data_IF_228971864821
#
_entry.id   IF_228971864821
#
_cell.length_a   1.000
_cell.length_b   1.000
_cell.length_c   1.000
_cell.angle_alpha   90.00
_cell.angle_beta   90.00
_cell.angle_gamma   90.00
#
_symmetry.space_group_name_H-M   'P 1'
#
loop_
_entity.id
_entity.type
_entity.pdbx_description
1 polymer ?
#
# COMPACT_ATOMS: atom_id res chain seq x y z
N UNK A 1 -5.47 -7.33 -6.09
CA UNK A 1 -4.70 -6.08 -5.55
C UNK A 1 -3.63 -6.14 -7.11
N UNK A 2 -3.11 -5.12 -7.48
CA UNK A 2 -2.34 -4.74 -8.18
C UNK A 2 -1.56 -3.40 -8.04
N UNK A 3 -0.64 -3.10 -8.47
CA UNK A 3 0.19 -2.08 -8.69
C UNK A 3 0.32 -0.31 -9.57
N UNK A 4 0.51 0.68 -9.78
CA UNK A 4 0.45 1.75 -10.16
C UNK A 4 0.96 1.35 -11.33
N UNK A 5 2.56 1.66 -11.05
CA UNK A 5 3.55 1.31 -11.64
C UNK A 5 4.11 0.41 -11.93
N UNK A 6 4.75 0.09 -13.31
CA UNK A 6 5.47 -1.67 -13.64
C UNK A 6 5.82 -2.29 -12.33
N UNK A 7 5.61 -3.78 -12.03
CA UNK A 7 6.18 -4.23 -11.43
C UNK A 7 6.27 -5.83 -11.75
N UNK A 8 7.66 -6.39 -11.87
CA UNK A 8 8.06 -7.66 -11.97
C UNK A 8 7.34 -8.34 -11.41
N UNK A 9 6.40 -8.06 -10.30
CA UNK A 9 6.28 -9.44 -9.68
C UNK A 9 4.39 -9.48 -9.35
N UNK A 10 4.23 -8.39 -9.13
CA UNK A 10 2.66 -7.95 -9.26
C UNK A 10 2.17 -7.49 -10.50
N UNK A 11 1.09 -7.66 -10.93
CA UNK A 11 0.39 -7.20 -12.27
C UNK A 11 0.34 -5.30 -11.46
N UNK A 12 0.70 -4.57 -12.75
CA UNK A 12 0.53 -2.98 -12.71
C UNK A 12 -0.80 -2.98 -13.51
N UNK A 13 -1.17 -1.41 -12.97
CA UNK A 13 -2.28 -1.18 -13.69
C UNK A 13 -1.56 -0.40 -15.21
N UNK A 14 -0.73 0.78 -15.14
CA UNK A 14 -0.05 1.03 -16.33
C UNK A 14 0.46 0.03 -17.34
N UNK A 15 1.17 -1.23 -16.74
CA UNK A 15 1.59 -2.22 -17.29
C UNK A 15 0.20 -2.30 -18.36
N UNK A 16 -0.77 -2.60 -18.06
CA UNK A 16 -2.17 -3.45 -18.19
C UNK A 16 -3.02 -2.66 -19.52
N UNK A 17 -2.36 -1.16 -19.06
CA UNK A 17 -2.90 0.05 -20.39
C UNK A 17 -2.61 -0.26 -22.21
N UNK A 18 -1.62 -1.12 -22.00
CA UNK A 18 -0.98 -0.99 -23.39
C UNK A 18 -0.53 0.08 -24.08
N UNK A 19 -0.52 1.22 -23.36
CA UNK A 19 -0.39 2.17 -24.15
C UNK A 19 1.75 2.77 -24.04
N UNK A 20 2.05 3.26 -25.12
CA UNK A 20 3.58 4.13 -24.61
C UNK A 20 3.49 5.05 -24.00
N UNK A 21 4.65 5.19 -22.95
CA UNK A 21 5.16 6.01 -21.61
C UNK A 21 4.99 7.63 -22.79
N UNK A 22 4.68 8.56 -21.76
CA UNK A 22 5.01 9.87 -22.44
C UNK A 22 6.87 9.90 -22.97
N UNK A 23 7.35 9.63 -22.36
CA UNK A 23 8.98 9.55 -22.92
C UNK A 23 9.75 8.41 -22.32
N UNK A 24 9.88 7.19 -23.07
CA UNK A 24 10.30 5.83 -22.03
C UNK A 24 12.24 6.59 -21.86
N UNK A 25 12.28 7.32 -22.36
CA UNK A 25 14.05 7.56 -21.99
C UNK A 25 14.21 8.21 -20.84
N UNK A 26 12.83 8.80 -19.91
CA UNK A 26 12.69 9.33 -19.05
C UNK A 26 12.23 8.51 -17.75
N UNK A 27 12.59 9.08 -16.39
CA UNK A 27 11.94 8.54 -15.01
C UNK A 27 10.73 9.19 -14.57
N UNK A 28 10.23 8.65 -13.59
CA UNK A 28 9.31 9.36 -13.02
C UNK A 28 8.31 9.33 -14.05
N UNK A 29 6.87 10.40 -13.73
CA UNK A 29 5.73 11.23 -14.42
C UNK A 29 5.96 10.72 -16.07
N UNK A 30 7.33 10.83 -16.76
CA UNK A 30 7.64 10.92 -17.82
C UNK A 30 6.91 9.46 -18.49
N UNK A 31 7.68 8.30 -17.51
CA UNK A 31 7.64 7.12 -18.01
C UNK A 31 6.17 6.51 -17.75
N UNK A 32 5.87 7.24 -17.77
CA UNK A 32 3.80 6.82 -17.12
C UNK A 32 2.94 6.66 -18.65
N UNK A 33 1.74 5.93 -18.64
CA UNK A 33 0.68 6.17 -19.76
C UNK A 33 0.68 7.81 -20.51
N UNK A 34 1.08 7.73 -21.55
CA UNK A 34 0.73 9.54 -22.21
C UNK A 34 -0.60 9.83 -21.88
N UNK A 35 -1.72 8.99 -22.16
CA UNK A 35 -3.66 9.61 -21.89
C UNK A 35 -3.85 8.75 -20.63
N UNK A 36 -3.60 7.79 -19.74
CA UNK A 36 -3.79 6.94 -19.09
C UNK A 36 -2.91 7.13 -17.80
N UNK A 37 -2.59 8.14 -17.47
CA UNK A 37 -1.96 8.42 -16.03
C UNK A 37 -3.38 8.84 -15.21
N UNK A 38 -3.64 9.37 -15.30
CA UNK A 38 -5.08 9.96 -14.46
C UNK A 38 -5.52 8.49 -13.92
N UNK A 39 -5.50 7.70 -14.39
CA UNK A 39 -6.58 5.94 -13.86
C UNK A 39 -6.24 5.80 -12.64
N UNK A 40 -4.75 6.15 -11.94
CA UNK A 40 -4.87 5.74 -10.96
C UNK A 40 -5.00 6.35 -9.95
N UNK A 41 -5.60 7.63 -10.10
CA UNK A 41 -6.28 8.73 -8.86
C UNK A 41 -7.84 8.54 -9.24
N UNK A 42 -8.65 8.42 -10.56
CA UNK A 42 -9.39 7.67 -10.55
C UNK A 42 -10.37 6.35 -9.58
N UNK A 43 -9.09 6.14 -9.85
CA UNK A 43 -9.60 4.33 -9.23
C UNK A 43 -9.30 4.56 -7.37
N UNK A 44 -8.69 5.18 -6.80
CA UNK A 44 -9.10 5.19 -5.46
C UNK A 44 -10.33 6.69 -5.27
N UNK A 45 -10.93 6.77 -5.98
CA UNK A 45 -12.45 7.44 -5.71
C UNK A 45 -13.51 6.45 -5.67
N UNK A 46 -13.03 5.13 -5.78
CA UNK A 46 -13.66 4.09 -5.71
C UNK A 46 -13.85 3.82 -4.37
N UNK A 47 -15.14 3.53 -4.03
CA UNK A 47 -15.28 2.93 -1.99
C UNK A 47 -14.65 1.80 -1.56
N UNK A 48 -14.57 0.90 -2.69
CA UNK A 48 -13.91 -0.34 -2.53
C UNK A 48 -12.57 -0.09 -2.73
N UNK A 49 -11.94 0.30 -3.48
CA UNK A 49 -10.19 0.49 -3.50
C UNK A 49 -9.51 1.10 -2.48
N UNK A 50 -8.45 0.55 -2.07
CA UNK A 50 -7.85 0.90 -0.51
C UNK A 50 -6.21 1.10 -1.57
N UNK A 51 -5.83 2.47 -1.72
CA UNK A 51 -4.68 3.04 -1.86
C UNK A 51 -3.39 3.21 -0.71
N UNK A 52 -2.23 1.99 -0.65
CA UNK A 52 -1.67 1.79 0.13
C UNK A 52 -0.79 1.59 -0.67
N UNK A 53 0.65 1.49 0.31
CA UNK A 53 2.28 1.54 0.37
C UNK A 53 2.74 0.07 0.95
N UNK A 54 2.09 -1.15 1.14
CA UNK A 54 2.33 -2.21 1.49
C UNK A 54 3.18 -3.12 0.68
N UNK A 55 3.43 -2.70 -0.52
CA UNK A 55 4.37 -3.09 -1.89
C UNK A 55 6.07 -2.57 -1.57
N UNK A 56 6.48 -2.56 -0.48
CA UNK A 56 7.46 -2.03 0.22
C UNK A 56 7.78 -0.19 -0.55
N UNK A 57 6.41 0.23 -0.04
CA UNK A 57 6.42 2.05 -0.58
C UNK A 57 5.95 2.04 -1.42
N UNK A 58 5.65 0.76 -2.62
CA UNK A 58 5.26 1.48 -4.12
C UNK A 58 3.71 1.50 -4.11
N UNK A 59 2.87 2.22 -4.71
CA UNK A 59 1.79 1.86 -4.67
C UNK A 59 1.13 0.52 -4.99
N UNK A 60 0.41 0.34 -3.70
CA UNK A 60 -0.45 -0.99 -4.37
C UNK A 60 -2.25 -0.77 -3.94
N UNK A 61 -2.81 -0.79 -4.84
CA UNK A 61 -4.03 -0.77 -4.92
C UNK A 61 -4.81 -1.96 -4.16
N UNK A 62 -5.40 -2.21 -3.16
CA UNK A 62 -6.26 -3.73 -2.80
C UNK A 62 -7.40 -3.50 -2.79
N UNK A 63 -8.51 -4.71 -2.97
CA UNK A 63 -9.93 -4.54 -3.10
C UNK A 63 -10.19 -4.67 -1.45
N UNK A 64 -11.22 -5.20 -1.16
CA UNK A 64 -11.60 -5.41 -0.26
C UNK A 64 -11.36 -6.95 0.41
N UNK A 65 -10.60 -7.72 -0.17
CA UNK A 65 -10.56 -8.92 0.85
C UNK A 65 -8.63 -8.78 0.88
N UNK A 66 -8.13 -7.89 -0.51
CA UNK A 66 -6.36 -7.37 0.09
C UNK A 66 -6.60 -6.76 1.42
N UNK A 67 -7.63 -5.73 1.32
CA UNK A 67 -7.63 -4.70 2.92
C UNK A 67 -7.92 -5.49 3.96
N UNK A 68 -8.63 -6.57 3.98
CA UNK A 68 -9.12 -7.07 5.08
C UNK A 68 -8.05 -8.24 5.64
N UNK A 69 -7.61 -8.69 4.18
CA UNK A 69 -5.96 -9.90 5.05
C UNK A 69 -4.97 -9.25 5.62
N UNK A 70 -5.43 -8.10 4.84
CA UNK A 70 -3.76 -6.83 5.85
C UNK A 70 -4.33 -6.15 7.17
N UNK A 71 -5.60 -6.48 7.26
CA UNK A 71 -5.90 -5.57 8.69
C UNK A 71 -5.19 -5.70 9.79
N UNK A 72 -4.71 -6.99 10.23
CA UNK A 72 -4.06 -7.57 11.23
C UNK A 72 -2.69 -6.86 11.27
N UNK A 73 -1.89 -7.05 10.13
CA UNK A 73 -0.53 -6.57 10.07
C UNK A 73 -0.76 -5.24 10.14
N UNK A 74 -1.62 -4.06 9.70
CA UNK A 74 -1.44 -2.76 9.91
C UNK A 74 -2.27 -2.20 10.75
N UNK A 75 -2.63 -3.00 11.91
CA UNK A 75 -3.67 -2.60 13.07
C UNK A 75 -1.85 -3.30 14.25
N UNK A 76 -1.16 -4.15 14.23
CA UNK A 76 -0.04 -4.37 14.97
C UNK A 76 0.99 -3.40 14.48
N UNK A 77 1.15 -2.89 12.99
CA UNK A 77 2.23 -2.09 12.82
C UNK A 77 1.75 -0.63 13.76
N UNK A 78 0.48 -0.30 13.38
CA UNK A 78 0.27 0.78 13.93
C UNK A 78 0.15 0.47 15.69
N UNK A 79 -0.17 -0.75 16.02
CA UNK A 79 -0.17 -0.47 17.82
C UNK A 79 1.48 0.05 17.92
N UNK A 80 2.49 -0.60 16.89
CA UNK A 80 4.13 -0.78 17.27
C UNK A 80 4.37 0.50 17.09
N UNK A 81 4.10 1.08 16.09
CA UNK A 81 4.59 2.70 15.87
C UNK A 81 4.13 3.70 17.15
N UNK A 82 3.10 3.58 17.48
CA UNK A 82 2.17 4.60 18.64
C UNK A 82 2.54 4.13 19.94
N UNK A 83 3.46 2.95 20.38
CA UNK A 83 4.47 2.63 20.83
C UNK A 83 5.65 3.52 21.41
N UNK A 84 6.25 3.80 20.38
CA UNK A 84 7.19 4.20 19.96
C UNK A 84 7.39 6.09 20.76
N UNK A 85 8.64 6.66 21.29
CA UNK A 85 8.48 7.65 21.82
C UNK A 85 9.10 8.59 20.41
N UNK A 86 9.11 8.82 19.15
CA UNK A 86 9.20 9.81 18.38
C UNK A 86 7.80 10.42 17.79
N UNK A 87 8.52 11.14 16.56
CA UNK A 87 7.44 11.82 15.35
C UNK A 87 6.67 11.19 15.33
N UNK A 88 6.68 9.31 14.68
CA UNK A 88 5.62 8.47 14.00
C UNK A 88 5.06 8.83 14.95
N UNK A 89 4.86 8.78 16.65
CA UNK A 89 3.61 8.47 17.30
C UNK A 89 3.22 9.62 17.91
N UNK A 90 3.73 10.64 17.32
CA UNK A 90 3.29 11.60 17.78
C UNK A 90 2.36 12.62 16.45
N UNK A 91 2.79 12.03 15.86
CA UNK A 91 1.90 12.07 14.50
C UNK A 91 0.37 11.03 14.58
N UNK A 92 0.58 9.56 14.87
CA UNK A 92 -0.66 8.74 14.88
C UNK A 92 -1.46 8.85 16.07
N UNK A 93 -0.90 9.84 17.20
CA UNK A 93 -1.59 10.60 18.39
C UNK A 93 -2.67 11.61 18.03
N UNK A 94 -1.93 12.27 17.05
CA UNK A 94 -2.64 13.81 16.12
C UNK A 94 -3.76 13.05 15.51
N UNK A 95 -3.46 12.10 14.22
CA UNK A 95 -4.52 11.63 13.61
C UNK A 95 -5.67 10.77 14.13
N UNK A 96 -5.18 10.51 15.59
CA UNK A 96 -6.51 9.33 16.40
C UNK A 96 -7.39 10.75 16.78
N UNK A 97 -6.70 11.65 17.76
CA UNK A 97 -7.36 12.89 18.49
C UNK A 97 -8.45 13.83 17.15
N UNK A 98 -7.68 14.07 16.09
CA UNK A 98 -8.46 15.08 15.22
C UNK A 98 -9.22 14.42 14.13
N UNK A 99 -8.79 13.27 13.55
CA UNK A 99 -9.38 12.04 12.71
C UNK A 99 -8.22 12.10 11.42
N UNK A 100 -8.76 12.02 10.31
CA UNK A 100 -8.22 12.24 9.36
C UNK A 100 -8.02 13.81 8.25
N UNK A 101 -6.45 13.90 8.46
CA UNK A 101 -5.36 15.57 8.63
C UNK A 101 -5.13 15.71 6.86
N UNK A 102 -4.85 16.93 6.79
CA UNK A 102 -4.15 17.06 5.57
C UNK A 102 -2.93 17.19 5.52
N UNK A 103 -2.21 16.96 5.20
CA UNK A 103 -0.40 17.04 5.09
C UNK A 103 -0.08 18.42 5.50
N UNK A 104 -0.97 19.38 5.10
CA UNK A 104 -0.50 21.00 5.28
C UNK A 104 -0.60 21.33 7.08
N UNK A 105 -1.99 20.26 6.97
CA UNK A 105 -2.55 20.48 8.89
C UNK A 105 -1.41 20.07 9.72
N UNK A 106 -1.41 18.88 9.06
CA UNK A 106 -0.05 17.93 9.97
C UNK A 106 1.08 18.59 10.63
N UNK A 107 1.67 19.31 9.46
CA UNK A 107 2.72 19.94 9.34
C UNK A 107 2.88 21.32 10.40
N UNK A 108 1.66 21.63 10.33
CA UNK A 108 1.43 22.93 11.25
C UNK A 108 1.34 23.01 12.43
N UNK A 109 0.44 21.71 12.71
CA UNK A 109 -0.21 21.75 14.14
C UNK A 109 1.09 20.86 15.06
N UNK A 110 1.79 20.20 14.25
CA UNK A 110 3.13 19.41 14.53
C UNK A 110 4.48 19.87 14.92
N UNK A 111 4.36 20.95 14.19
CA UNK A 111 5.38 21.89 13.85
C UNK A 111 7.02 21.28 13.18
N UNK A 112 6.26 19.78 12.28
CA UNK A 112 7.41 19.35 12.03
C UNK A 112 8.41 19.99 10.75
N UNK A 113 9.58 19.84 10.74
CA UNK A 113 10.09 20.46 9.38
C UNK A 113 9.67 19.38 8.15
N UNK A 114 9.58 19.51 6.99
CA UNK A 114 8.91 18.96 5.50
C UNK A 114 9.79 17.88 5.51
N UNK A 115 11.49 17.82 5.77
CA UNK A 115 11.73 16.45 5.70
C UNK A 115 11.87 15.47 6.58
N UNK A 116 11.40 16.21 7.85
CA UNK A 116 11.74 14.82 9.01
C UNK A 116 9.65 14.67 8.88
N UNK A 117 8.94 15.24 8.28
CA UNK A 117 7.31 14.92 8.20
C UNK A 117 7.77 13.61 6.92
N UNK A 118 8.04 14.25 6.14
CA UNK A 118 8.34 12.97 4.93
C UNK A 118 9.18 11.98 5.44
N UNK A 119 9.95 11.52 6.12
CA UNK A 119 10.81 10.44 6.36
C UNK A 119 9.64 9.50 7.38
N UNK A 120 8.99 10.50 8.47
CA UNK A 120 7.87 9.79 9.31
C UNK A 120 6.86 8.99 8.51
N UNK A 121 6.19 9.79 7.56
CA UNK A 121 5.41 10.19 6.49
C UNK A 121 5.55 8.48 6.07
N UNK A 122 6.45 8.49 5.26
CA UNK A 122 6.91 7.77 4.06
C UNK A 122 7.45 5.85 5.05
N UNK A 123 7.89 6.12 6.35
CA UNK A 123 7.93 4.84 6.86
C UNK A 123 6.51 4.37 7.58
N UNK A 124 5.75 5.10 8.21
CA UNK A 124 4.29 4.93 8.24
C UNK A 124 3.46 4.12 7.43
N UNK A 125 3.08 4.90 6.34
CA UNK A 125 2.59 4.60 4.95
C UNK A 125 3.57 2.86 4.26
N UNK A 126 4.70 3.01 4.46
CA UNK A 126 5.30 1.60 3.93
C UNK A 126 4.51 0.28 4.66
N UNK A 127 4.75 0.56 6.11
CA UNK A 127 4.43 -0.27 7.34
C UNK A 127 2.61 -0.58 7.48
N UNK A 128 1.94 -0.13 6.87
CA UNK A 128 0.63 -0.03 7.00
C UNK A 128 -0.02 1.09 8.18
N UNK A 129 0.26 1.72 8.82
CA UNK A 129 -0.03 1.98 9.96
C UNK A 129 -0.68 3.21 8.99
N UNK A 130 -0.18 3.73 8.50
CA UNK A 130 -1.26 5.08 8.27
C UNK A 130 -1.44 4.61 6.34
N UNK A 131 -2.29 5.62 5.84
CA UNK A 131 -2.56 6.12 4.00
C UNK A 131 -2.68 7.24 3.95
N UNK A 132 -2.68 7.88 3.00
CA UNK A 132 -2.66 8.88 2.46
C UNK A 132 -3.28 8.76 0.85
N UNK A 133 -4.44 9.62 0.69
CA UNK A 133 -5.26 9.65 -0.34
C UNK A 133 -4.62 11.30 -0.97
N UNK A 134 -4.94 11.13 -2.12
CA UNK A 134 -4.32 12.25 -3.04
C UNK A 134 -5.69 13.46 -2.97
N UNK A 135 -5.86 14.57 -2.60
CA UNK A 135 -6.65 15.50 -3.05
C UNK A 135 -6.55 16.46 -4.09
N UNK A 136 -6.98 16.93 -4.16
CA UNK A 136 -7.30 18.54 -4.95
C UNK A 136 -7.25 19.83 -4.09
N UNK A 137 -6.29 20.91 -3.64
CA UNK A 137 -6.96 21.84 -2.58
C UNK A 137 -6.67 23.08 -3.79
N UNK A 138 -8.18 23.92 -3.83
CA UNK A 138 -8.02 25.01 -4.49
C UNK A 138 -7.30 26.18 -4.30
N UNK A 139 -6.55 26.57 -4.76
CA UNK A 139 -5.96 27.71 -4.87
C UNK A 139 -6.41 29.19 -4.73
N UNK A 140 -6.22 30.23 -3.90
CA UNK A 140 -6.64 31.70 -3.93
C UNK A 140 -6.32 32.17 -5.21
N UNK A 141 -5.76 31.80 -6.32
CA UNK A 141 -5.44 32.16 -7.69
C UNK A 141 -6.31 31.71 -8.40
N UNK A 142 -7.24 30.82 -8.25
CA UNK A 142 -7.92 29.85 -9.48
C UNK A 142 -7.13 28.77 -10.02
N UNK A 143 -6.27 28.73 -9.19
CA UNK A 143 -5.38 26.94 -9.57
C UNK A 143 -5.94 25.77 -8.82
N UNK A 144 -5.42 24.69 -8.63
CA UNK A 144 -5.22 23.79 -7.60
C UNK A 144 -4.11 23.18 -7.52
N UNK A 145 -3.62 22.73 -5.96
CA UNK A 145 -2.86 22.15 -5.56
C UNK A 145 -2.94 21.00 -4.72
N UNK A 146 -1.66 20.06 -5.83
CA UNK A 146 -2.20 18.42 -4.76
C UNK A 146 -1.90 18.17 -3.51
N UNK A 147 -2.62 17.96 -2.92
CA UNK A 147 -2.10 17.38 -1.26
C UNK A 147 -2.13 16.01 -1.15
N UNK A 148 -2.52 15.57 0.00
CA UNK A 148 -2.65 14.33 0.45
C UNK A 148 -3.64 14.54 1.97
N UNK A 149 -4.54 13.69 2.06
CA UNK A 149 -5.38 13.50 3.28
C UNK A 149 -4.27 12.43 3.85
N UNK A 150 -4.17 12.28 5.34
CA UNK A 150 -3.64 11.21 5.90
C UNK A 150 -4.30 10.77 6.73
N UNK A 151 -4.56 9.16 6.81
CA UNK A 151 -5.55 8.20 7.91
C UNK A 151 -4.77 7.32 8.46
N UNK A 152 -5.09 7.05 9.71
CA UNK A 152 -4.80 5.89 10.33
C UNK A 152 -5.64 4.57 9.74
N UNK A 153 -4.98 3.44 9.63
CA UNK A 153 -5.21 2.23 9.26
C UNK A 153 -7.15 2.02 9.38
N UNK A 154 -6.76 2.08 11.00
CA UNK A 154 -7.97 1.82 11.77
C UNK A 154 -9.05 3.30 11.55
N UNK A 155 -8.95 4.01 10.67
CA UNK A 155 -10.09 5.21 10.60
C UNK A 155 -10.76 4.88 9.17
N UNK A 156 -9.95 3.90 7.94
CA UNK A 156 -10.24 3.76 6.82
C UNK A 156 -10.67 2.11 6.94
N UNK A 157 -10.23 0.98 7.33
CA UNK A 157 -11.21 0.47 7.38
C UNK A 157 -11.59 -0.47 8.85
N UNK A 158 -12.88 0.07 8.53
CA UNK A 158 -13.16 -0.23 10.17
C UNK A 158 -13.67 -1.53 10.03
N UNK A 159 -13.64 -2.60 9.78
CA UNK A 159 -14.17 -3.71 9.79
C UNK A 159 -13.50 -4.64 10.03
N UNK A 160 -12.77 -5.14 11.30
CA UNK A 160 -11.53 -5.84 11.51
C UNK A 160 -11.77 -6.73 11.44
N UNK A 161 -10.74 -7.50 11.00
CA UNK A 161 -10.48 -9.25 11.08
C UNK A 161 -9.94 -9.67 12.72
N UNK A 162 -10.67 -10.45 13.03
CA UNK A 162 -10.16 -11.09 14.14
C UNK A 162 -9.32 -12.33 13.63
N UNK A 163 -7.84 -12.42 13.54
CA UNK A 163 -7.18 -13.69 13.12
C UNK A 163 -6.15 -13.42 13.85
N UNK A 164 -4.79 -13.88 13.94
CA UNK A 164 -3.06 -13.80 13.81
C UNK A 164 -2.30 -13.03 12.84
N UNK A 165 -1.24 -12.56 13.23
CA UNK A 165 -0.72 -11.87 12.14
C UNK A 165 0.08 -12.68 10.87
N UNK A 166 0.29 -13.85 11.64
CA UNK A 166 0.41 -15.18 10.46
C UNK A 166 -0.80 -15.52 9.57
N UNK A 167 -1.72 -15.58 9.71
CA UNK A 167 -3.30 -15.86 9.48
C UNK A 167 -3.20 -15.25 7.90
N UNK A 168 -3.09 -13.69 8.33
CA UNK A 168 -3.45 -12.77 7.64
C UNK A 168 -2.58 -12.18 6.52
N UNK A 169 -1.04 -12.68 7.03
CA UNK A 169 -0.13 -12.52 6.16
C UNK A 169 -0.39 -14.20 4.89
N UNK A 170 -0.60 -15.37 5.43
CA UNK A 170 -0.47 -16.02 4.75
C UNK A 170 -1.94 -15.95 3.55
N UNK A 171 -3.29 -15.53 3.74
CA UNK A 171 -4.32 -14.49 3.56
C UNK A 171 -3.47 -13.88 2.51
N UNK A 172 -3.00 -12.80 2.57
CA UNK A 172 -1.94 -11.96 1.81
C UNK A 172 -0.87 -12.34 0.99
N UNK A 173 -0.71 -13.27 0.97
CA UNK A 173 -0.03 -14.25 0.15
C UNK A 173 -0.45 -14.63 -1.27
N UNK A 174 -1.08 -15.63 -0.44
CA UNK A 174 -2.39 -16.08 -1.53
C UNK A 174 -3.02 -15.39 -2.35
N UNK A 175 -3.75 -14.22 -1.98
CA UNK A 175 -4.27 -12.95 -2.58
C UNK A 175 -3.11 -12.32 -3.89
N UNK A 176 -1.91 -12.07 -3.46
CA UNK A 176 -1.01 -11.79 -4.50
C UNK A 176 -0.51 -12.74 -5.13
N UNK A 177 -0.60 -14.23 -4.87
CA UNK A 177 0.03 -14.69 -6.13
C UNK A 177 -1.42 -15.31 -6.69
N UNK A 178 -2.93 -15.41 -6.26
CA UNK A 178 -3.83 -14.98 -7.49
C UNK A 178 -3.78 -14.11 -8.37
N UNK A 179 -3.72 -13.06 -7.51
CA UNK A 179 -3.53 -11.81 -8.81
C UNK A 179 -2.39 -11.78 -9.79
N UNK A 180 -0.81 -12.17 -9.15
CA UNK A 180 0.07 -12.20 -10.14
C UNK A 180 -0.08 -13.25 -11.19
N UNK A 181 -1.17 -14.72 -10.67
CA UNK A 181 -1.52 -15.87 -11.67
C UNK A 181 -0.23 -16.73 -11.29
N UNK A 182 0.83 -16.68 -11.74
CA UNK A 182 2.19 -17.39 -11.60
C UNK A 182 2.67 -16.85 -11.33
N UNK A 183 4.11 -17.25 -10.16
CA UNK A 183 4.87 -16.20 -10.18
C UNK A 183 6.56 -16.71 -9.15
N UNK A 184 7.12 -16.74 -9.37
CA UNK A 184 8.75 -17.48 -8.35
C UNK A 184 8.55 -17.12 -7.05
N UNK A 185 8.67 -18.37 -6.22
CA UNK A 185 8.44 -18.26 -4.88
C UNK A 185 9.74 -17.35 -3.70
N UNK A 186 10.78 -17.05 -5.11
CA UNK A 186 11.79 -16.02 -4.46
C UNK A 186 11.38 -14.37 -4.46
N UNK A 187 10.47 -14.11 -5.42
CA UNK A 187 10.02 -12.81 -5.12
C UNK A 187 8.59 -12.65 -3.93
N UNK A 188 7.81 -13.64 -3.81
CA UNK A 188 6.92 -13.91 -3.07
C UNK A 188 7.78 -13.03 -1.08
N UNK A 189 8.60 -13.75 -1.38
CA UNK A 189 9.38 -13.38 -0.09
C UNK A 189 9.53 -11.67 0.22
N UNK A 190 9.47 -11.64 -0.70
CA UNK A 190 10.23 -9.58 -1.11
C UNK A 190 8.82 -9.10 -1.58
N UNK A 191 7.49 -9.21 -1.27
CA UNK A 191 6.41 -8.61 -2.08
C UNK A 191 6.15 -7.52 -0.91
N UNK A 192 5.77 -7.84 0.68
CA UNK A 192 5.25 -7.12 1.42
C UNK A 192 6.02 -6.56 2.43
N UNK A 193 5.88 -5.37 2.62
CA UNK A 193 6.74 -4.61 3.98
C UNK A 193 6.95 -5.86 4.64
N UNK A 194 5.91 -6.59 5.09
CA UNK A 194 6.50 -7.89 6.16
C UNK A 194 6.79 -9.17 5.26
N UNK A 195 8.43 -9.80 6.02
CA UNK A 195 9.07 -10.64 5.40
C UNK A 195 7.82 -11.86 5.44
N UNK A 196 7.71 -12.26 4.36
CA UNK A 196 7.47 -13.71 4.59
C UNK A 196 8.41 -15.00 4.63
N UNK A 197 8.11 -15.83 5.38
CA UNK A 197 8.79 -16.89 5.48
C UNK A 197 8.88 -17.97 4.01
N UNK A 198 10.50 -18.97 4.10
CA UNK A 198 10.12 -20.29 3.29
C UNK A 198 9.27 -21.01 3.91
N UNK A 199 8.82 -20.98 5.42
CA UNK A 199 8.24 -22.32 5.83
C UNK A 199 6.91 -21.73 5.64
N UNK A 200 6.12 -20.27 5.63
CA UNK A 200 4.72 -19.98 5.50
C UNK A 200 4.56 -20.07 4.14
N UNK A 201 5.26 -20.64 2.79
CA UNK A 201 5.57 -20.38 1.69
C UNK A 201 5.22 -22.76 1.46
N UNK A 202 5.79 -23.24 2.60
CA UNK A 202 5.89 -24.19 2.32
C UNK A 202 4.55 -25.11 2.98
N UNK A 203 4.19 -24.50 3.99
CA UNK A 203 2.94 -24.46 4.97
C UNK A 203 1.61 -24.29 3.97
N UNK A 204 1.15 -23.31 2.89
CA UNK A 204 0.22 -22.80 2.48
C UNK A 204 0.61 -24.06 1.00
N UNK A 205 1.28 -24.21 0.56
CA UNK A 205 1.74 -25.66 -0.40
C UNK A 205 1.16 -26.44 0.27
N UNK A 206 1.76 -27.39 1.54
CA UNK A 206 1.27 -28.36 2.12
C UNK A 206 -0.89 -28.64 2.72
N UNK A 207 -0.54 -27.35 2.72
CA UNK A 207 -2.25 -26.78 2.83
C UNK A 207 -3.18 -26.85 1.68
N UNK A 208 -2.69 -27.01 0.44
CA UNK A 208 -3.32 -27.13 -1.38
C UNK A 208 -3.60 -25.67 -1.15
N UNK A 209 -3.25 -24.55 -0.69
CA UNK A 209 -3.89 -23.10 -0.87
C UNK A 209 -2.89 -22.34 -2.01
N UNK A 210 -1.39 -22.81 -1.90
CA UNK A 210 -0.86 -22.67 -2.92
C UNK A 210 -0.55 -24.45 -3.99
N UNK A 211 0.31 -24.09 -5.07
CA UNK A 211 1.09 -25.03 -5.57
C UNK A 211 2.49 -24.88 -6.78
N UNK A 212 2.85 -25.72 -6.93
CA UNK A 212 3.86 -26.09 -7.52
C UNK A 212 3.72 -26.35 -8.74
N UNK A 213 3.10 -25.79 -10.00
CA UNK A 213 2.77 -26.01 -11.12
C UNK A 213 4.40 -26.70 -11.97
N UNK A 214 5.31 -25.94 -11.18
CA UNK A 214 6.33 -26.19 -11.75
C UNK A 214 7.70 -25.38 -10.91
N UNK A 215 8.78 -26.51 -10.80
CA UNK A 215 10.05 -26.06 -9.38
C UNK A 215 10.24 -24.85 -9.67
N UNK A 216 10.16 -24.42 -8.40
CA UNK A 216 10.61 -22.59 -8.19
C UNK A 216 9.05 -21.83 -8.56
N UNK A 217 8.39 -22.22 -8.69
CA UNK A 217 7.32 -21.33 -9.48
C UNK A 217 5.64 -21.57 -8.75
N UNK A 218 4.95 -20.77 -8.30
CA UNK A 218 3.70 -20.68 -7.30
C UNK A 218 2.61 -20.49 -8.24
N UNK A 219 1.42 -21.07 -8.19
CA UNK A 219 0.41 -20.57 -8.44
C UNK A 219 -1.14 -20.65 -7.15
N UNK A 220 -1.95 -20.29 -7.01
CA UNK A 220 -3.01 -20.47 -6.41
C UNK A 220 -4.22 -21.19 -6.49
N UNK A 221 -4.55 -21.69 -5.86
CA UNK A 221 -5.53 -22.77 -6.15
C UNK A 221 -7.01 -22.85 -6.33
#
# INVERSE_FOLDING_TARGET
MLTLTQDAAIPSLFAATHEDAYDATKKGFASWPKTKWSWGGELTERPDVFETKLHRGKTLFLNPDGARAADPLCRAALAQAESAADDGARLLRHLAAAGPSTVEDVKSELGLAAAALRKVREGLERDGAIVARGVAVEDSKGGHRHSSVLSRWDQVWRKPWKTTEDTALEELVVLGVRAAVLTHEDEVRNWFSWPVARQTIADLVAAGRLVHPVSGWLAAR
#
